data_IF_629083819782
#
_entry.id   IF_629083819782
#
_cell.length_a   1.000
_cell.length_b   1.000
_cell.length_c   1.000
_cell.angle_alpha   90.00
_cell.angle_beta   90.00
_cell.angle_gamma   90.00
#
_symmetry.space_group_name_H-M   'P 1'
#
loop_
_entity.id
_entity.type
_entity.pdbx_description
1 polymer ?
#
# COMPACT_ATOMS: atom_id res chain seq x y z
N UNK A 1 20.13 -0.22 1.70
CA UNK A 1 19.82 -0.37 0.52
C UNK A 1 20.51 0.26 -0.85
N UNK A 2 20.83 -0.37 -1.67
CA UNK A 2 21.95 0.01 -2.87
C UNK A 2 21.61 1.37 -3.77
N UNK A 3 22.78 2.39 -2.68
CA UNK A 3 22.57 3.41 -3.28
C UNK A 3 22.36 3.93 -4.53
N UNK A 4 22.47 3.23 -5.71
CA UNK A 4 22.33 3.52 -7.14
C UNK A 4 21.03 2.62 -7.46
N UNK A 5 20.11 1.58 -6.61
CA UNK A 5 18.52 1.76 -6.48
C UNK A 5 17.77 3.09 -6.05
N UNK A 6 18.73 3.92 -5.03
CA UNK A 6 17.47 5.23 -4.30
C UNK A 6 18.09 6.17 -5.40
N UNK A 7 18.93 6.54 -6.57
CA UNK A 7 19.53 7.22 -7.53
C UNK A 7 18.18 6.95 -8.42
N UNK A 8 18.24 5.62 -8.98
CA UNK A 8 17.39 5.46 -10.28
C UNK A 8 16.13 5.61 -9.66
N UNK A 9 15.19 5.09 -8.95
CA UNK A 9 13.91 5.86 -7.92
C UNK A 9 14.36 6.98 -8.27
N UNK A 10 14.89 7.83 -7.96
CA UNK A 10 14.92 9.39 -7.96
C UNK A 10 14.81 9.90 -9.38
N UNK A 11 15.35 9.52 -10.36
CA UNK A 11 15.85 9.62 -11.64
C UNK A 11 14.17 9.20 -12.38
N UNK A 12 13.70 7.87 -11.88
CA UNK A 12 11.96 7.89 -12.13
C UNK A 12 11.22 9.06 -11.63
N UNK A 13 11.33 9.25 -10.71
CA UNK A 13 10.31 10.02 -9.60
C UNK A 13 10.51 11.60 -10.62
N UNK A 14 11.56 11.90 -10.93
CA UNK A 14 11.50 12.94 -11.65
C UNK A 14 11.14 13.05 -13.22
N UNK A 15 11.78 11.99 -13.31
CA UNK A 15 11.13 11.72 -15.01
C UNK A 15 9.78 12.09 -14.98
N UNK A 16 8.44 11.23 -14.18
CA UNK A 16 7.49 11.33 -13.83
C UNK A 16 6.68 13.22 -13.62
N UNK A 17 7.94 13.86 -12.62
CA UNK A 17 6.63 15.30 -12.63
C UNK A 17 7.00 15.73 -13.74
N UNK A 18 7.74 15.52 -14.80
CA UNK A 18 7.42 15.65 -16.32
C UNK A 18 6.01 15.61 -16.99
N UNK A 19 5.07 14.69 -16.62
CA UNK A 19 3.49 14.58 -17.02
C UNK A 19 3.09 14.18 -16.24
N UNK A 20 1.70 14.80 -16.64
CA UNK A 20 0.86 14.85 -15.98
C UNK A 20 0.06 13.46 -15.24
N UNK A 21 0.00 12.47 -15.89
CA UNK A 21 -0.37 11.07 -16.10
C UNK A 21 0.23 10.21 -17.00
N UNK A 22 1.19 9.00 -16.17
CA UNK A 22 1.45 8.25 -17.08
C UNK A 22 1.20 6.94 -17.32
N UNK A 23 0.84 6.15 -17.98
CA UNK A 23 0.38 3.82 -17.93
C UNK A 23 1.93 3.72 -17.53
N UNK A 24 1.03 2.86 -16.83
CA UNK A 24 1.71 1.47 -16.33
C UNK A 24 2.94 0.94 -17.30
N UNK A 25 2.41 0.51 -18.18
CA UNK A 25 2.79 -0.63 -19.41
C UNK A 25 4.73 0.56 -19.80
N UNK A 26 4.10 2.03 -19.52
CA UNK A 26 5.20 2.75 -20.12
C UNK A 26 6.16 2.73 -18.74
N UNK A 27 5.76 3.05 -17.78
CA UNK A 27 6.54 3.06 -16.44
C UNK A 27 7.39 1.94 -16.23
N UNK A 28 7.32 0.72 -16.90
CA UNK A 28 7.93 -0.69 -16.62
C UNK A 28 9.20 -0.88 -17.77
N UNK A 29 8.26 -0.26 -18.69
CA UNK A 29 9.41 -0.10 -20.21
C UNK A 29 10.72 0.63 -19.51
N UNK A 30 10.46 1.82 -19.08
CA UNK A 30 11.37 2.92 -18.38
C UNK A 30 12.39 2.17 -17.38
N UNK A 31 11.03 1.26 -16.70
CA UNK A 31 12.30 0.55 -15.46
C UNK A 31 13.36 -0.16 -16.03
N UNK A 32 12.92 -1.01 -17.34
CA UNK A 32 13.89 -2.25 -17.74
C UNK A 32 15.01 -1.10 -18.53
N UNK A 33 14.42 0.04 -18.88
CA UNK A 33 15.67 0.52 -19.66
C UNK A 33 16.78 1.41 -18.40
N UNK A 34 16.36 1.58 -17.39
CA UNK A 34 16.93 2.09 -16.13
C UNK A 34 17.84 1.20 -15.37
N UNK A 35 17.59 0.11 -15.18
CA UNK A 35 18.19 -1.46 -15.12
C UNK A 35 19.09 -1.58 -15.88
N UNK A 36 18.95 -1.77 -16.78
CA UNK A 36 20.27 -1.76 -18.15
C UNK A 36 21.01 -0.97 -18.10
N UNK A 37 20.50 0.36 -18.05
CA UNK A 37 21.84 1.99 -18.15
C UNK A 37 22.61 2.05 -16.59
N UNK A 38 21.84 1.50 -15.55
CA UNK A 38 22.80 1.48 -14.57
C UNK A 38 23.07 0.06 -13.91
N UNK A 39 23.26 -0.77 -14.92
CA UNK A 39 23.67 -2.33 -14.79
C UNK A 39 23.06 -2.85 -13.31
N UNK A 40 21.98 -2.68 -12.40
CA UNK A 40 21.49 -2.57 -11.77
C UNK A 40 21.25 -4.31 -11.16
N UNK A 41 21.20 -5.33 -12.10
CA UNK A 41 21.17 -6.62 -12.21
C UNK A 41 20.08 -7.17 -11.22
N UNK A 42 18.64 -6.50 -11.91
CA UNK A 42 17.21 -6.77 -11.22
C UNK A 42 16.77 -7.77 -12.10
N UNK A 43 17.34 -8.92 -11.83
CA UNK A 43 17.14 -10.19 -12.74
C UNK A 43 15.48 -10.43 -12.56
N UNK A 44 14.52 -10.07 -11.62
CA UNK A 44 12.87 -10.29 -11.71
C UNK A 44 12.58 -8.77 -12.57
N UNK A 45 11.24 -8.88 -12.20
CA UNK A 45 10.43 -7.40 -12.81
C UNK A 45 11.02 -6.01 -12.30
N UNK A 46 11.68 -5.59 -12.88
CA UNK A 46 12.42 -4.16 -12.47
C UNK A 46 11.25 -3.23 -11.79
N UNK A 47 10.28 -3.41 -12.59
CA UNK A 47 9.12 -2.31 -11.81
C UNK A 47 8.90 -2.03 -9.96
N UNK A 48 9.32 -3.49 -9.99
CA UNK A 48 8.81 -3.87 -8.62
C UNK A 48 9.89 -3.51 -7.67
N UNK A 49 11.21 -3.11 -7.87
CA UNK A 49 11.71 -2.48 -7.01
C UNK A 49 12.43 -1.39 -7.45
N UNK A 50 11.98 -0.55 -8.83
CA UNK A 50 11.93 0.71 -8.94
C UNK A 50 10.89 1.56 -8.63
N UNK A 51 9.72 1.03 -9.37
CA UNK A 51 8.67 1.98 -9.30
C UNK A 51 7.55 1.22 -7.84
N UNK A 52 7.65 0.24 -7.50
CA UNK A 52 6.23 -0.14 -6.62
C UNK A 52 6.79 0.72 -5.24
N UNK A 53 8.12 0.73 -4.38
CA UNK A 53 8.12 1.71 -3.67
C UNK A 53 7.92 2.99 -3.16
N UNK A 54 8.06 3.42 -4.63
CA UNK A 54 7.48 4.78 -4.77
C UNK A 54 5.50 5.30 -4.50
N UNK A 55 5.17 3.99 -5.50
CA UNK A 55 3.72 4.02 -5.62
C UNK A 55 3.04 3.78 -3.95
N UNK A 56 3.78 2.04 -3.22
CA UNK A 56 3.41 1.92 -1.90
C UNK A 56 3.67 3.01 -0.67
N UNK A 57 4.68 3.71 -0.89
CA UNK A 57 4.94 5.05 0.04
C UNK A 57 4.27 6.15 -0.28
N UNK A 58 3.18 6.46 -1.27
CA UNK A 58 2.60 6.76 -1.39
C UNK A 58 3.34 8.27 -1.65
N UNK A 59 4.45 8.07 -2.89
CA UNK A 59 5.07 9.27 -3.90
C UNK A 59 4.46 9.88 -5.11
N UNK A 60 3.85 8.51 -6.02
CA UNK A 60 3.00 8.68 -6.72
C UNK A 60 1.27 7.75 -6.44
N UNK A 61 0.32 8.45 -6.76
CA UNK A 61 -0.80 7.76 -6.51
C UNK A 61 -1.37 7.16 -8.41
N UNK A 62 -2.08 6.47 -8.21
CA UNK A 62 -2.86 5.72 -8.89
C UNK A 62 -4.01 6.44 -9.41
N UNK A 63 -4.25 6.65 -10.64
CA UNK A 63 -5.15 7.69 -11.19
C UNK A 63 -6.47 6.97 -12.08
N UNK A 64 -6.90 5.47 -11.83
CA UNK A 64 -7.49 4.74 -12.88
C UNK A 64 -7.20 4.17 -14.31
N UNK A 65 -7.67 3.32 -14.95
CA UNK A 65 -7.02 3.31 -16.54
C UNK A 65 -5.45 2.75 -16.43
N UNK A 66 -5.60 2.01 -15.77
CA UNK A 66 -3.56 1.87 -15.54
C UNK A 66 -2.65 2.62 -15.28
N UNK A 67 -2.90 4.51 -15.16
CA UNK A 67 -2.67 5.56 -15.12
C UNK A 67 -1.95 6.01 -13.46
N UNK A 68 -0.61 6.52 -13.47
CA UNK A 68 -0.10 6.40 -12.53
C UNK A 68 0.57 8.15 -12.37
N UNK A 69 0.43 8.94 -11.35
CA UNK A 69 1.07 10.57 -11.53
C UNK A 69 1.48 10.68 -9.82
N UNK A 70 2.63 11.86 -10.32
CA UNK A 70 3.33 11.87 -8.78
C UNK A 70 2.45 12.75 -7.73
N UNK A 71 2.13 12.53 -6.83
CA UNK A 71 1.39 12.92 -5.74
C UNK A 71 2.04 14.63 -5.37
N UNK A 72 1.04 15.26 -5.30
CA UNK A 72 1.08 16.13 -5.31
C UNK A 72 1.78 17.07 -4.13
N UNK A 73 3.46 17.44 -3.83
CA UNK A 73 3.67 18.21 -2.72
C UNK A 73 2.87 18.65 -1.37
N UNK A 74 3.06 18.06 -0.12
CA UNK A 74 1.86 18.51 0.64
C UNK A 74 2.71 18.18 1.99
N UNK A 75 1.96 19.28 2.96
CA UNK A 75 2.20 18.86 4.34
C UNK A 75 0.99 17.79 4.88
N UNK A 76 1.35 17.41 5.47
CA UNK A 76 0.29 16.34 6.75
C UNK A 76 0.63 17.07 8.05
N UNK A 77 -0.29 17.04 8.86
CA UNK A 77 0.19 17.51 10.18
C UNK A 77 -0.67 17.03 11.25
N UNK A 78 -0.08 16.57 12.40
CA UNK A 78 -0.58 16.07 13.65
C UNK A 78 0.09 16.73 15.16
N UNK A 79 -0.65 17.49 15.74
CA UNK A 79 -0.14 18.22 16.79
C UNK A 79 0.80 18.91 16.48
N UNK A 80 2.32 18.51 16.92
CA UNK A 80 3.44 19.52 16.77
C UNK A 80 4.25 18.84 15.51
N UNK A 81 3.82 17.48 15.02
CA UNK A 81 5.06 16.78 13.89
C UNK A 81 4.18 17.44 12.92
N UNK A 82 4.81 17.29 11.34
CA UNK A 82 4.76 17.78 10.40
C UNK A 82 5.52 16.09 9.30
N UNK A 83 4.72 15.76 8.28
CA UNK A 83 5.56 15.33 7.78
C UNK A 83 5.11 15.99 6.11
N UNK A 84 6.21 16.27 5.10
CA UNK A 84 6.44 16.55 3.97
C UNK A 84 6.19 15.61 2.78
N UNK A 85 5.44 15.61 1.57
CA UNK A 85 5.45 14.44 1.20
C UNK A 85 6.05 15.33 -0.30
N UNK A 86 7.07 14.46 -0.89
CA UNK A 86 7.37 14.94 -2.45
C UNK A 86 8.42 15.78 -2.15
N UNK A 87 8.24 16.14 -1.50
CA UNK A 87 9.43 17.84 -1.11
C UNK A 87 10.40 18.34 0.44
N UNK A 88 11.46 18.36 0.24
CA UNK A 88 12.30 18.69 1.56
C UNK A 88 12.14 19.71 1.46
N UNK A 89 11.75 20.27 3.24
CA UNK A 89 12.19 21.62 3.07
C UNK A 89 13.64 21.84 3.54
N UNK A 90 13.83 23.10 2.53
CA UNK A 90 15.47 23.34 2.93
C UNK A 90 15.74 24.31 4.33
N UNK A 91 16.98 24.33 4.97
CA UNK A 91 17.39 25.28 5.86
C UNK A 91 17.84 26.35 4.88
N UNK A 92 18.30 25.91 3.81
CA UNK A 92 19.10 27.09 3.04
C UNK A 92 18.03 27.88 1.46
N UNK A 93 17.08 27.75 1.52
CA UNK A 93 16.51 28.33 0.47
C UNK A 93 16.58 27.48 -0.75
N UNK A 94 16.96 26.25 -0.82
CA UNK A 94 17.14 25.33 -2.32
C UNK A 94 16.24 24.30 -2.09
N UNK A 95 14.66 24.54 -2.33
CA UNK A 95 13.91 23.71 -2.52
C UNK A 95 13.84 22.50 -3.63
N UNK A 96 14.41 21.25 -3.11
CA UNK A 96 14.64 19.86 -4.16
C UNK A 96 13.28 18.90 -4.02
N UNK A 97 12.75 18.90 -5.03
CA UNK A 97 11.64 17.53 -5.00
C UNK A 97 12.20 16.13 -4.89
N UNK A 98 12.19 15.36 -4.09
CA UNK A 98 12.87 14.07 -3.61
C UNK A 98 11.33 13.04 -3.40
N UNK A 99 11.41 11.79 -3.71
CA UNK A 99 10.21 10.70 -4.23
C UNK A 99 10.73 10.33 -2.20
N UNK A 100 10.63 11.17 -1.09
CA UNK A 100 10.81 11.09 0.12
C UNK A 100 9.46 11.58 0.93
N UNK A 101 9.29 10.77 2.48
CA UNK A 101 9.07 11.64 3.01
C UNK A 101 9.17 11.99 4.19
N UNK A 102 9.19 13.53 4.33
CA UNK A 102 10.44 14.00 5.56
C UNK A 102 9.58 14.48 6.71
N UNK A 103 10.21 14.29 8.30
CA UNK A 103 9.34 14.28 9.05
C UNK A 103 10.48 15.89 9.60
N UNK A 104 9.11 16.83 9.78
CA UNK A 104 9.88 17.92 10.89
C UNK A 104 9.21 17.93 12.64
N UNK A 105 9.85 18.79 13.21
CA UNK A 105 9.20 18.87 14.46
C UNK A 105 9.31 20.86 14.77
N UNK A 106 8.18 21.07 15.51
CA UNK A 106 7.78 22.63 15.30
C UNK A 106 7.16 23.22 14.16
N UNK A 107 6.76 24.65 14.37
CA UNK A 107 5.86 25.21 13.60
C UNK A 107 6.60 25.09 12.17
N UNK A 108 6.05 25.09 11.18
CA UNK A 108 6.30 25.55 10.08
C UNK A 108 5.66 26.47 9.17
N UNK A 109 6.16 27.51 8.61
CA UNK A 109 5.74 28.34 7.50
C UNK A 109 5.98 27.82 6.15
N UNK A 110 4.95 26.77 5.25
CA UNK A 110 5.20 26.77 4.23
C UNK A 110 3.82 26.89 3.45
N UNK A 111 4.18 27.48 1.94
CA UNK A 111 3.03 27.36 1.08
C UNK A 111 2.25 26.18 0.22
N UNK A 112 2.46 25.05 0.84
CA UNK A 112 2.00 23.71 0.46
C UNK A 112 0.60 23.76 0.91
N UNK A 113 0.02 22.53 0.28
CA UNK A 113 -1.36 22.44 0.75
C UNK A 113 -1.07 21.76 1.92
N UNK A 114 -1.91 22.02 2.82
CA UNK A 114 -1.89 21.36 4.37
C UNK A 114 -3.14 21.00 5.20
N UNK A 115 -2.72 19.14 5.38
CA UNK A 115 -4.12 18.63 6.24
C UNK A 115 -3.67 18.17 6.99
N UNK A 116 -4.58 18.01 8.38
CA UNK A 116 -4.42 17.67 9.31
C UNK A 116 -4.84 16.26 9.38
N UNK A 117 -3.62 15.61 9.83
CA UNK A 117 -3.95 14.09 9.85
C UNK A 117 -4.63 13.46 11.12
N UNK A 118 -5.93 12.52 10.80
CA UNK A 118 -6.86 12.08 11.58
C UNK A 118 -7.24 10.36 11.02
N UNK A 119 -6.22 9.54 11.29
CA UNK A 119 -6.16 8.22 10.98
C UNK A 119 -7.55 7.78 11.39
N UNK A 120 -8.00 8.11 12.37
CA UNK A 120 -9.32 7.40 12.66
C UNK A 120 -10.75 7.63 11.85
N UNK A 121 -10.41 8.99 11.91
CA UNK A 121 -11.95 9.40 10.74
C UNK A 121 -11.78 9.01 9.46
N UNK A 122 -10.34 8.76 8.93
CA UNK A 122 -10.15 8.37 7.21
C UNK A 122 -10.50 6.78 7.44
N UNK A 123 -10.22 5.82 8.20
CA UNK A 123 -10.38 4.37 8.23
C UNK A 123 -11.76 4.31 8.23
N UNK A 124 -12.55 5.08 9.26
CA UNK A 124 -13.85 5.03 9.48
C UNK A 124 -14.67 4.86 8.07
N UNK A 125 -14.23 5.54 6.93
CA UNK A 125 -14.98 5.82 5.26
C UNK A 125 -14.63 4.33 4.93
N UNK A 126 -13.33 3.66 5.23
CA UNK A 126 -13.59 2.22 4.54
C UNK A 126 -14.02 1.70 4.94
N UNK A 127 -14.87 0.72 3.78
CA UNK A 127 -15.57 -0.27 3.84
C UNK A 127 -14.80 -1.80 4.00
N UNK A 128 -15.36 -2.79 5.06
CA UNK A 128 -15.03 -4.01 5.32
C UNK A 128 -14.28 -4.82 4.27
N UNK A 129 -13.27 -5.65 4.19
CA UNK A 129 -12.68 -6.54 3.45
C UNK A 129 -13.49 -7.44 2.66
N UNK A 130 -15.17 -7.67 3.34
CA UNK A 130 -15.95 -9.03 2.93
C UNK A 130 -17.19 -8.04 1.97
N UNK A 131 -17.10 -6.62 2.51
CA UNK A 131 -18.07 -6.02 1.68
C UNK A 131 -17.67 -5.26 0.81
N UNK A 132 -16.06 -5.44 0.17
CA UNK A 132 -15.79 -5.07 -1.01
C UNK A 132 -15.63 -6.29 -1.91
N UNK A 133 -15.42 -7.03 -1.72
CA UNK A 133 -15.56 -8.59 -2.19
C UNK A 133 -16.76 -8.85 -2.63
N UNK A 134 -17.92 -8.45 -1.71
CA UNK A 134 -19.47 -8.90 -1.86
C UNK A 134 -19.71 -7.93 -3.25
N UNK A 135 -19.24 -7.00 -3.59
CA UNK A 135 -19.41 -6.19 -4.63
C UNK A 135 -18.49 -6.38 -6.09
N UNK A 136 -17.50 -6.64 -5.83
CA UNK A 136 -17.33 -7.81 -7.09
C UNK A 136 -18.04 -8.54 -8.11
N UNK A 137 -17.49 -8.57 -9.32
CA UNK A 137 -18.09 -8.70 -10.22
C UNK A 137 -18.51 -10.30 -10.25
N UNK A 138 -19.51 -10.72 -10.15
CA UNK A 138 -20.14 -12.30 -10.11
C UNK A 138 -19.64 -12.93 -11.35
N UNK A 139 -19.09 -13.96 -10.94
CA UNK A 139 -18.29 -14.76 -12.54
C UNK A 139 -19.32 -15.80 -12.67
N UNK A 140 -19.67 -16.36 -13.96
CA UNK A 140 -20.27 -17.38 -14.54
C UNK A 140 -19.59 -18.66 -14.34
N UNK A 141 -18.69 -18.73 -13.77
CA UNK A 141 -17.74 -19.94 -13.30
C UNK A 141 -18.37 -20.83 -12.12
N UNK A 142 -19.09 -22.07 -12.89
CA UNK A 142 -19.48 -23.46 -11.72
C UNK A 142 -18.39 -24.09 -11.41
N UNK A 143 -17.33 -24.53 -12.90
CA UNK A 143 -16.42 -25.74 -12.48
C UNK A 143 -15.38 -24.56 -11.76
N UNK A 144 -14.58 -25.37 -10.95
CA UNK A 144 -13.10 -25.14 -10.36
C UNK A 144 -11.90 -25.93 -10.65
N UNK A 145 -12.37 -26.91 -11.79
CA UNK A 145 -11.03 -27.67 -12.06
C UNK A 145 -9.78 -26.99 -12.71
N UNK A 146 -9.83 -25.84 -13.10
CA UNK A 146 -8.61 -24.86 -13.56
C UNK A 146 -7.99 -23.98 -12.45
N UNK A 147 -8.69 -23.60 -11.61
CA UNK A 147 -8.08 -22.88 -10.58
C UNK A 147 -7.37 -24.03 -9.66
N UNK A 148 -6.39 -22.91 -9.42
CA UNK A 148 -5.05 -22.98 -8.10
C UNK A 148 -5.44 -22.12 -7.37
N UNK A 149 -5.45 -22.81 -5.69
CA UNK A 149 -5.97 -21.97 -4.61
C UNK A 149 -4.67 -21.40 -3.88
N UNK A 150 -4.76 -20.57 -3.11
CA UNK A 150 -3.41 -20.09 -2.35
C UNK A 150 -3.51 -20.88 -1.00
N UNK A 151 -5.25 -20.95 -0.48
CA UNK A 151 -5.39 -21.82 0.57
C UNK A 151 -6.18 -23.17 0.35
N UNK A 152 -5.36 -24.39 0.04
CA UNK A 152 -5.75 -25.34 0.11
C UNK A 152 -6.45 -26.32 0.43
N UNK A 153 -7.47 -26.31 1.70
CA UNK A 153 -8.29 -27.03 2.51
C UNK A 153 -9.50 -27.18 2.15
N UNK A 154 -9.92 -25.81 1.88
CA UNK A 154 -11.04 -25.80 1.83
C UNK A 154 -11.91 -25.17 0.59
N UNK A 155 -11.00 -24.99 -0.41
CA UNK A 155 -10.96 -24.54 -1.40
C UNK A 155 -11.83 -23.06 -1.57
N UNK A 156 -11.69 -22.08 -0.74
CA UNK A 156 -12.18 -20.72 -0.09
C UNK A 156 -11.21 -19.85 -0.36
N UNK A 157 -11.44 -18.38 -0.69
CA UNK A 157 -10.22 -17.80 -0.96
C UNK A 157 -9.70 -17.32 -1.97
N UNK A 158 -9.28 -16.96 -2.56
CA UNK A 158 -8.33 -16.48 -3.43
C UNK A 158 -7.92 -18.02 -4.38
N UNK A 159 -8.06 -17.93 -5.77
CA UNK A 159 -7.82 -18.80 -6.41
C UNK A 159 -7.53 -17.97 -8.24
N UNK A 160 -6.69 -18.88 -8.97
CA UNK A 160 -6.03 -17.88 -10.13
C UNK A 160 -6.10 -18.92 -10.91
N UNK A 161 -6.09 -18.53 -12.78
CA UNK A 161 -5.87 -19.55 -13.55
C UNK A 161 -4.54 -19.54 -13.97
N UNK A 162 -3.57 -20.07 -14.59
CA UNK A 162 -2.39 -20.06 -15.18
C UNK A 162 -1.87 -18.85 -15.67
N UNK A 163 -2.88 -18.48 -16.22
CA UNK A 163 -2.70 -16.77 -16.94
C UNK A 163 -2.84 -15.79 -15.76
N UNK A 164 -2.82 -16.35 -14.65
CA UNK A 164 -2.93 -15.33 -13.70
C UNK A 164 -4.14 -14.43 -13.44
N UNK A 165 -5.25 -14.70 -14.21
CA UNK A 165 -6.59 -14.12 -13.80
C UNK A 165 -6.83 -14.94 -12.24
N UNK A 166 -7.18 -13.45 -11.77
CA UNK A 166 -7.50 -14.20 -9.91
C UNK A 166 -9.14 -13.73 -9.95
N UNK A 167 -9.53 -14.72 -9.22
CA UNK A 167 -10.53 -15.16 -8.59
C UNK A 167 -10.97 -15.21 -6.97
N UNK A 168 -12.19 -14.96 -6.23
CA UNK A 168 -12.53 -15.43 -4.78
C UNK A 168 -13.47 -16.28 -4.65
N UNK A 169 -13.20 -17.12 -4.31
CA UNK A 169 -14.56 -18.58 -3.93
C UNK A 169 -14.94 -18.23 -2.67
N UNK A 170 -16.17 -18.11 -2.92
CA UNK A 170 -17.20 -17.59 -1.34
C UNK A 170 -17.81 -18.49 -0.70
N UNK A 171 -17.43 -18.66 0.35
CA UNK A 171 -18.17 -19.82 1.20
C UNK A 171 -19.25 -20.75 0.94
N UNK A 172 -20.52 -20.11 0.15
CA UNK A 172 -21.15 -20.15 -0.21
C UNK A 172 -20.58 -20.68 -1.87
N UNK A 173 -19.83 -21.13 -1.91
CA UNK A 173 -19.42 -21.20 -3.41
C UNK A 173 -19.53 -20.48 -4.44
N UNK A 174 -20.09 -19.15 -4.29
CA UNK A 174 -20.55 -18.25 -5.27
C UNK A 174 -19.13 -17.79 -5.95
N UNK A 175 -18.61 -17.59 -7.09
CA UNK A 175 -16.97 -17.14 -7.65
C UNK A 175 -17.54 -15.55 -7.87
N UNK A 176 -16.34 -14.67 -7.32
CA UNK A 176 -16.36 -13.32 -8.24
C UNK A 176 -14.96 -12.99 -8.58
N UNK A 177 -15.05 -12.31 -9.93
CA UNK A 177 -13.71 -12.08 -10.24
C UNK A 177 -12.93 -11.05 -9.46
N UNK A 178 -11.71 -11.50 -8.96
CA UNK A 178 -11.07 -9.91 -8.52
C UNK A 178 -10.37 -8.90 -9.42
N UNK A 179 -10.80 -8.06 -9.23
CA UNK A 179 -9.97 -6.85 -10.53
C UNK A 179 -8.70 -6.61 -10.77
N UNK A 180 -8.10 -6.95 -11.90
CA UNK A 180 -7.40 -6.82 -12.18
C UNK A 180 -6.19 -5.75 -11.74
N UNK A 181 -4.89 -5.71 -11.42
CA UNK A 181 -3.81 -4.65 -11.04
C UNK A 181 -4.05 -3.71 -11.72
N UNK A 182 -4.72 -3.69 -12.99
CA UNK A 182 -5.24 -2.61 -14.06
C UNK A 182 -6.29 -1.71 -13.69
N UNK A 183 -7.57 -1.81 -13.41
CA UNK A 183 -8.53 -1.43 -12.61
C UNK A 183 -8.29 -1.27 -11.82
N UNK A 184 -8.10 -1.74 -10.32
CA UNK A 184 -7.58 -1.52 -8.71
C UNK A 184 -6.06 -2.21 -8.63
N UNK A 185 -5.02 -1.43 -8.42
CA UNK A 185 -4.10 -2.35 -7.55
C UNK A 185 -4.22 -2.90 -6.27
N UNK A 186 -4.85 -2.72 -5.42
CA UNK A 186 -5.21 -3.36 -4.20
C UNK A 186 -6.39 -4.49 -4.02
N UNK A 187 -6.51 -4.57 -5.10
CA UNK A 187 -8.00 -5.47 -4.93
C UNK A 187 -7.35 -7.14 -4.56
N UNK A 188 -6.50 -7.74 -5.01
CA UNK A 188 -5.67 -9.04 -4.83
C UNK A 188 -5.16 -8.62 -2.95
N UNK A 189 -4.31 -7.64 -2.54
CA UNK A 189 -4.48 -7.44 -1.76
C UNK A 189 -5.23 -7.28 -0.57
N UNK A 190 -6.40 -6.63 -0.54
CA UNK A 190 -7.93 -6.97 0.08
C UNK A 190 -8.79 -8.27 -0.31
N UNK A 191 -8.74 -8.76 -1.26
CA UNK A 191 -9.71 -10.04 -1.16
C UNK A 191 -8.25 -11.36 -0.22
N UNK A 192 -6.75 -11.00 -0.16
CA UNK A 192 -5.90 -11.67 0.37
C UNK A 192 -6.26 -11.85 2.13
N UNK A 193 -6.62 -10.74 2.05
CA UNK A 193 -7.06 -10.26 3.43
C UNK A 193 -8.25 -10.85 3.95
N UNK A 194 -9.68 -10.92 3.29
CA UNK A 194 -10.21 -11.29 3.59
C UNK A 194 -10.17 -12.89 3.71
N UNK A 195 -8.98 -13.96 2.18
CA UNK A 195 -9.29 -14.99 2.34
C UNK A 195 -9.05 -15.80 3.79
N UNK A 196 -7.73 -14.87 4.34
CA UNK A 196 -7.11 -15.11 6.12
C UNK A 196 -8.09 -15.16 7.04
N UNK A 197 -8.90 -14.35 6.73
CA UNK A 197 -10.37 -14.60 7.97
C UNK A 197 -10.94 -16.02 7.77
N UNK A 198 -11.30 -15.92 6.56
CA UNK A 198 -12.00 -17.05 6.09
C UNK A 198 -11.21 -18.40 6.61
N UNK A 199 -9.90 -18.48 6.29
CA UNK A 199 -9.04 -19.44 7.07
C UNK A 199 -8.71 -19.34 8.34
N UNK A 200 -9.55 -18.58 9.62
CA UNK A 200 -9.43 -18.41 10.77
C UNK A 200 -7.78 -17.69 10.55
N UNK A 201 -6.90 -17.24 9.88
CA UNK A 201 -5.91 -16.62 10.31
C UNK A 201 -6.04 -15.28 10.86
N UNK A 202 -5.33 -14.59 11.67
CA UNK A 202 -5.37 -13.76 12.08
C UNK A 202 -4.43 -12.64 10.92
N UNK A 203 -4.97 -11.29 10.54
CA UNK A 203 -4.31 -10.26 9.67
C UNK A 203 -3.43 -9.28 10.55
N UNK A 204 -3.19 -9.40 11.48
CA UNK A 204 -2.04 -8.90 13.03
C UNK A 204 -2.63 -8.93 14.06
N UNK A 205 -1.65 -8.18 15.46
CA UNK A 205 -1.72 -8.57 16.26
C UNK A 205 -1.08 -7.12 16.83
N UNK A 206 -2.14 -6.92 18.00
CA UNK A 206 -2.02 -5.16 18.37
C UNK A 206 -1.68 -5.47 19.98
N UNK A 207 -0.39 -5.33 20.28
CA UNK A 207 0.46 -5.00 21.73
C UNK A 207 -0.27 -3.76 22.46
N UNK A 208 -1.60 -3.46 23.24
CA UNK A 208 -2.21 -2.68 23.73
C UNK A 208 -1.20 -1.70 24.86
N UNK A 209 -0.04 -2.28 25.38
CA UNK A 209 0.82 -1.48 26.30
C UNK A 209 1.87 -0.64 25.55
N UNK A 210 2.50 -1.38 24.63
CA UNK A 210 4.05 -0.92 24.05
C UNK A 210 2.60 -0.21 22.70
N UNK A 211 1.49 0.05 21.93
CA UNK A 211 0.86 0.76 20.92
C UNK A 211 1.22 0.23 20.09
N UNK A 212 1.63 -1.14 19.85
CA UNK A 212 2.57 -1.73 18.44
C UNK A 212 1.58 -2.63 17.89
N UNK A 213 1.36 -2.41 16.71
CA UNK A 213 0.73 -2.74 15.41
C UNK A 213 2.05 -3.75 14.78
N UNK A 214 1.52 -5.38 14.47
CA UNK A 214 2.33 -5.48 14.12
C UNK A 214 0.88 -6.92 12.88
N UNK A 215 1.15 -6.61 11.19
CA UNK A 215 0.33 -6.96 10.19
C UNK A 215 1.46 -8.05 8.97
N UNK A 216 0.85 -8.78 8.96
CA UNK A 216 1.24 -9.90 7.59
C UNK A 216 1.74 -8.67 6.18
N UNK A 217 3.13 -8.70 5.86
CA UNK A 217 3.74 -7.51 5.64
C UNK A 217 3.14 -8.42 4.11
N UNK A 218 3.04 -9.49 3.37
CA UNK A 218 2.46 -9.93 2.34
C UNK A 218 0.95 -9.50 2.16
N UNK A 219 1.02 -9.03 0.66
CA UNK A 219 -0.54 -8.50 0.44
C UNK A 219 -1.30 -7.63 1.34
N UNK A 220 -0.57 -7.00 1.84
CA UNK A 220 -1.24 -5.81 3.19
C UNK A 220 -1.81 -4.96 1.97
N UNK A 221 -2.76 -4.74 2.24
CA UNK A 221 -3.53 -3.40 1.39
C UNK A 221 -2.53 -2.11 1.87
N UNK A 222 -2.33 -1.47 0.68
CA UNK A 222 -1.28 -0.16 0.03
C UNK A 222 -2.25 0.54 0.62
N UNK A 223 -3.58 0.91 0.58
CA UNK A 223 -4.19 2.12 1.51
C UNK A 223 -4.50 2.19 2.66
N UNK A 224 -4.45 1.07 3.32
CA UNK A 224 -4.49 0.41 5.22
C UNK A 224 -2.95 0.90 5.08
N UNK A 225 -1.57 0.66 4.45
CA UNK A 225 -0.29 0.87 4.97
C UNK A 225 -0.03 2.29 5.16
N UNK A 226 -0.70 2.96 4.15
CA UNK A 226 0.02 4.50 3.77
C UNK A 226 -0.73 5.25 5.42
N UNK A 227 -2.20 4.97 5.28
CA UNK A 227 -2.55 5.43 6.70
C UNK A 227 -1.73 5.06 8.30
N UNK A 228 -1.21 3.58 8.26
CA UNK A 228 -0.76 3.51 9.37
C UNK A 228 0.49 4.53 9.53
N UNK A 229 0.95 3.88 8.34
CA UNK A 229 2.68 4.65 8.10
C UNK A 229 2.70 6.39 8.48
N UNK A 230 2.13 6.38 7.96
CA UNK A 230 1.68 8.20 8.27
C UNK A 230 1.24 8.81 10.10
N UNK A 231 0.10 7.41 10.19
CA UNK A 231 0.05 7.83 11.76
C UNK A 231 1.48 7.28 12.75
N UNK A 232 2.18 6.37 12.27
CA UNK A 232 3.18 6.27 13.15
C UNK A 232 4.44 7.08 13.26
N UNK A 233 4.35 7.85 11.46
CA UNK A 233 5.80 8.51 11.86
C UNK A 233 5.23 10.12 12.42
N UNK A 234 3.98 10.48 11.91
CA UNK A 234 3.05 11.23 13.42
C UNK A 234 3.17 11.27 14.92
N UNK A 235 3.54 10.11 14.93
CA UNK A 235 3.93 9.68 16.51
C UNK A 235 5.64 9.41 17.06
N UNK A 236 6.39 9.83 15.99
CA UNK A 236 7.49 10.02 16.09
C UNK A 236 8.23 8.94 15.92
N UNK A 237 7.81 7.92 15.32
CA UNK A 237 8.22 6.19 15.05
C UNK A 237 7.97 5.45 13.42
N UNK A 238 9.01 5.59 12.82
CA UNK A 238 8.93 4.82 11.53
C UNK A 238 8.74 3.47 11.69
N UNK A 239 7.64 3.04 10.95
CA UNK A 239 7.39 1.51 10.58
C UNK A 239 8.58 0.97 9.93
N UNK A 240 8.79 -0.42 10.73
CA UNK A 240 9.69 -1.06 10.03
C UNK A 240 9.53 -2.45 9.94
N UNK A 241 10.06 -3.10 9.53
CA UNK A 241 10.46 -4.79 9.01
C UNK A 241 10.47 -5.73 9.41
N UNK A 242 9.76 -6.65 10.30
CA UNK A 242 10.93 -8.12 11.15
C UNK A 242 9.93 -8.94 10.77
N UNK A 243 10.30 -10.01 10.93
CA UNK A 243 9.98 -11.72 10.43
C UNK A 243 8.70 -11.88 9.61
N UNK A 244 8.82 -10.92 8.65
CA UNK A 244 7.77 -10.83 7.23
C UNK A 244 6.45 -10.13 7.75
N UNK A 245 6.48 -9.45 8.58
CA UNK A 245 5.52 -8.07 9.53
C UNK A 245 5.90 -7.18 8.96
N UNK A 246 5.38 -6.00 8.48
CA UNK A 246 5.28 -4.76 8.99
C UNK A 246 4.77 -4.32 10.80
N UNK A 247 5.80 -3.75 11.03
CA UNK A 247 5.59 -3.16 12.58
C UNK A 247 5.29 -1.76 12.42
N UNK A 248 4.10 -1.51 12.80
CA UNK A 248 3.80 0.47 13.04
C UNK A 248 3.48 0.48 14.39
N UNK A 249 4.64 1.36 15.15
CA UNK A 249 5.03 1.94 16.43
C UNK A 249 4.12 2.70 16.87
N UNK A 250 3.53 3.10 18.18
CA UNK A 250 2.91 4.37 17.87
C UNK A 250 1.35 4.44 17.95
N UNK A 251 0.58 3.32 17.22
CA UNK A 251 -1.01 2.78 16.68
C UNK A 251 -1.89 3.36 17.78
N UNK A 252 -2.61 4.32 18.16
CA UNK A 252 -3.49 4.52 19.10
C UNK A 252 -5.14 3.49 19.06
N UNK A 253 -5.38 3.05 20.31
CA UNK A 253 -6.22 1.88 20.29
C UNK A 253 -7.67 2.39 19.08
N UNK A 254 -7.94 3.94 19.42
CA UNK A 254 -9.10 3.85 18.39
C UNK A 254 -9.04 3.96 16.41
N UNK A 255 -7.66 4.08 15.89
CA UNK A 255 -7.53 3.48 14.67
C UNK A 255 -6.99 2.02 14.71
N UNK A 256 -6.68 1.20 16.02
CA UNK A 256 -6.87 -0.62 15.59
C UNK A 256 -7.70 -0.86 15.47
N UNK A 257 -8.87 0.25 16.45
CA UNK A 257 -10.39 -0.81 15.81
C UNK A 257 -11.25 -0.60 14.97
N UNK A 258 -11.03 0.68 14.47
CA UNK A 258 -11.14 1.06 12.87
C UNK A 258 -10.66 0.12 12.09
N UNK A 259 -9.86 -0.53 12.13
CA UNK A 259 -8.78 -1.40 11.26
C UNK A 259 -9.41 -2.83 11.95
N UNK A 260 -9.90 -3.41 12.66
CA UNK A 260 -10.55 -4.21 13.11
C UNK A 260 -11.52 -4.79 12.58
N UNK A 261 -12.49 -3.27 12.59
CA UNK A 261 -13.38 -3.02 11.49
C UNK A 261 -13.62 -3.74 10.16
N UNK A 262 -12.36 -3.30 9.56
CA UNK A 262 -12.03 -3.33 8.32
C UNK A 262 -11.88 -4.83 8.00
N UNK A 263 -11.06 -5.21 8.28
CA UNK A 263 -10.09 -6.76 8.66
C UNK A 263 -11.55 -7.41 9.07
N UNK A 264 -12.46 -7.09 9.57
CA UNK A 264 -13.57 -8.71 9.80
C UNK A 264 -13.10 -9.25 10.90
N UNK A 265 -12.92 -8.46 12.04
CA UNK A 265 -12.66 -9.19 13.26
C UNK A 265 -11.09 -9.79 13.81
N UNK A 266 -10.29 -9.83 12.85
CA UNK A 266 -8.82 -10.32 12.84
C UNK A 266 -8.01 -10.32 13.06
N UNK A 267 -8.11 -8.53 14.10
CA UNK A 267 -6.86 -8.33 14.77
C UNK A 267 -6.81 -8.59 16.01
N UNK A 268 -5.46 -9.95 16.49
CA UNK A 268 -5.55 -9.96 17.65
C UNK A 268 -4.82 -8.91 18.60
N UNK A 269 -5.39 -8.84 20.04
CA UNK A 269 -5.33 -8.24 21.00
C UNK A 269 -3.58 -8.69 22.06
N UNK A 270 -3.16 -8.27 22.27
CA UNK A 270 -1.66 -8.78 23.14
C UNK A 270 -1.78 -7.78 24.54
#
# INVERSE_FOLDING_TARGET
MNKDIEKVQHLLFLWMCHYDKINYDTIKRYCEYLNIQFNLQITEHPAWTLFLPLFYAGNVDYCGSKSFKVTEPMMISHKRRHLFINKQPSIDGCKKLRPAIYRSEGPQNCELKQYTFNGKEILKHFPSVDSIISAFELSPKNDFSDLTFDNAPDQIGIAYTAFKRYYFVCENRKVVEIPNWSINPDSVNVAYQYSRVLGKKSNGNYDVEQRKLSVNSFRFPIMLYRVLMVASMLEGQCPYKESGNYIFPGISKSIVKELDRILCKSIRYE
#
